data_IF_511144138141
#
_entry.id   IF_511144138141
#
_cell.length_a   1.000
_cell.length_b   1.000
_cell.length_c   1.000
_cell.angle_alpha   90.00
_cell.angle_beta   90.00
_cell.angle_gamma   90.00
#
_symmetry.space_group_name_H-M   'P 1'
#
loop_
_entity.id
_entity.type
_entity.pdbx_description
1 polymer ?
#
# COMPACT_ATOMS: atom_id res chain seq x y z
N UNK A 1 -37.30 -5.60 11.99
CA UNK A 1 -36.29 -5.08 11.79
C UNK A 1 -34.88 -5.79 12.14
N UNK A 2 -33.88 -6.11 11.50
CA UNK A 2 -32.77 -6.19 11.49
C UNK A 2 -31.95 -4.91 10.55
N UNK A 3 -31.27 -4.83 12.14
CA UNK A 3 -29.88 -3.53 11.90
C UNK A 3 -29.03 -4.35 11.27
N UNK A 4 -29.23 -3.59 9.70
CA UNK A 4 -27.68 -4.45 8.85
C UNK A 4 -26.53 -3.35 9.61
N UNK A 5 -25.76 -3.88 9.93
CA UNK A 5 -24.53 -3.09 10.29
C UNK A 5 -23.74 -3.50 9.22
N UNK A 6 -23.85 -2.31 8.28
CA UNK A 6 -23.20 -2.10 7.42
C UNK A 6 -21.40 -1.49 7.97
N UNK A 7 -20.73 -2.26 8.59
CA UNK A 7 -19.63 -2.07 8.82
C UNK A 7 -18.53 -2.72 7.34
N UNK A 8 -19.25 -2.14 6.16
CA UNK A 8 -18.13 -1.80 5.00
C UNK A 8 -16.92 -1.02 5.67
N UNK A 9 -16.24 -2.02 6.01
CA UNK A 9 -14.91 -1.61 6.26
C UNK A 9 -14.43 -0.83 4.48
N UNK A 10 -14.51 0.66 4.44
CA UNK A 10 -14.11 1.13 3.67
C UNK A 10 -12.99 0.77 3.17
N UNK A 11 -12.14 0.01 2.08
CA UNK A 11 -11.11 -0.14 2.00
C UNK A 11 -10.87 0.83 0.36
N UNK A 12 -9.67 1.65 0.96
CA UNK A 12 -9.21 2.54 -0.19
C UNK A 12 -7.42 2.19 -0.43
N UNK A 13 -7.49 2.75 -1.87
CA UNK A 13 -6.34 2.70 -2.40
C UNK A 13 -5.17 4.00 -1.77
N UNK A 14 -4.50 3.58 -1.41
CA UNK A 14 -3.10 4.22 -1.19
C UNK A 14 -2.11 3.65 -2.27
N UNK A 15 -0.92 4.87 -2.23
CA UNK A 15 0.41 4.80 -3.28
C UNK A 15 1.34 5.05 -2.63
N UNK A 16 2.10 4.25 -2.89
CA UNK A 16 3.44 4.38 -2.21
C UNK A 16 4.78 3.99 -3.60
N UNK A 17 6.15 4.74 -3.45
CA UNK A 17 6.86 4.86 -4.62
C UNK A 17 8.00 4.53 -3.80
N UNK A 18 9.13 3.79 -4.32
CA UNK A 18 9.89 3.49 -3.92
C UNK A 18 10.99 3.02 -4.93
N UNK A 19 12.63 3.84 -4.82
CA UNK A 19 14.11 3.20 -5.30
C UNK A 19 14.18 2.02 -4.74
N UNK A 20 14.17 1.44 -5.87
CA UNK A 20 14.94 0.20 -4.91
C UNK A 20 15.33 -0.71 -6.08
N UNK A 21 16.44 -1.16 -5.81
CA UNK A 21 17.29 -2.50 -6.82
C UNK A 21 16.39 -3.50 -7.18
N UNK A 22 16.43 -3.80 -8.58
CA UNK A 22 15.32 -4.59 -9.32
C UNK A 22 15.87 -6.10 -8.91
N UNK A 23 17.03 -6.33 -8.29
CA UNK A 23 17.32 -7.94 -7.41
C UNK A 23 17.07 -7.55 -6.22
N UNK A 24 16.83 -6.63 -5.23
CA UNK A 24 15.79 -6.55 -3.95
C UNK A 24 14.29 -6.65 -4.19
N UNK A 25 13.98 -6.19 -5.45
CA UNK A 25 12.47 -6.29 -5.54
C UNK A 25 12.12 -7.67 -5.58
N UNK A 26 12.66 -8.64 -6.19
CA UNK A 26 12.67 -9.70 -6.40
C UNK A 26 12.75 -10.69 -5.18
N UNK A 27 14.14 -10.34 -4.39
CA UNK A 27 13.75 -11.07 -3.13
C UNK A 27 13.30 -10.80 -2.11
N UNK A 28 12.81 -9.76 -1.46
CA UNK A 28 11.90 -8.96 -0.46
C UNK A 28 10.50 -9.40 -1.16
N UNK A 29 9.62 -8.92 -2.20
CA UNK A 29 8.69 -9.04 -2.28
C UNK A 29 8.00 -10.10 -3.11
N UNK A 30 7.97 -11.31 -2.91
CA UNK A 30 6.76 -12.27 -3.32
C UNK A 30 6.07 -12.62 -2.95
N UNK A 31 5.00 -12.87 -4.22
CA UNK A 31 3.48 -12.94 -4.21
C UNK A 31 3.14 -13.66 -2.93
N UNK A 32 2.40 -13.34 -2.22
CA UNK A 32 1.70 -14.30 -1.22
C UNK A 32 2.28 -14.23 0.22
N UNK A 33 3.26 -13.41 0.21
CA UNK A 33 4.08 -13.30 1.65
C UNK A 33 3.87 -11.48 2.11
N UNK A 34 3.26 -11.60 3.56
CA UNK A 34 3.41 -10.40 4.49
C UNK A 34 4.57 -9.86 4.90
N UNK A 35 4.92 -8.63 4.36
CA UNK A 35 5.98 -7.76 5.08
C UNK A 35 5.49 -6.51 5.84
N UNK A 36 6.63 -6.36 7.05
CA UNK A 36 6.37 -5.14 7.83
C UNK A 36 7.76 -4.32 6.81
N UNK A 37 7.39 -3.08 6.58
CA UNK A 37 8.02 -1.84 6.17
C UNK A 37 8.71 -1.45 7.74
N UNK A 38 10.30 -1.35 7.59
CA UNK A 38 10.82 -0.92 9.25
C UNK A 38 11.06 0.12 8.73
N UNK A 39 10.49 1.28 8.05
CA UNK A 39 10.58 2.99 8.64
C UNK A 39 9.28 3.53 8.48
N UNK A 40 9.18 4.73 8.62
CA UNK A 40 8.48 6.16 8.35
C UNK A 40 7.89 6.14 6.69
N UNK A 41 6.35 5.58 6.47
CA UNK A 41 6.04 4.85 5.28
C UNK A 41 5.22 6.36 4.45
N UNK A 42 6.16 7.11 3.79
CA UNK A 42 5.08 8.17 2.80
C UNK A 42 3.89 7.43 1.90
N UNK A 43 3.11 7.49 2.34
CA UNK A 43 1.78 6.95 1.32
C UNK A 43 0.62 8.15 0.99
N UNK A 44 0.11 8.01 -0.35
CA UNK A 44 -0.46 9.22 -0.87
C UNK A 44 -1.86 8.64 -1.40
N UNK A 45 -3.09 9.30 -1.41
CA UNK A 45 -4.04 8.56 -2.12
C UNK A 45 -4.32 9.08 -3.53
N UNK A 46 -3.81 9.90 -3.78
CA UNK A 46 -3.00 10.62 -4.89
C UNK A 46 -1.68 9.79 -5.54
N UNK A 47 -2.20 9.05 -6.76
CA UNK A 47 -0.95 8.24 -7.39
C UNK A 47 -0.11 9.40 -8.11
N UNK A 48 -0.31 10.04 -8.74
CA UNK A 48 0.60 11.41 -9.50
C UNK A 48 1.02 11.98 -8.39
N UNK A 49 0.90 12.50 -7.40
CA UNK A 49 1.73 13.07 -5.96
C UNK A 49 2.83 12.31 -5.64
N UNK A 50 2.60 10.91 -5.74
CA UNK A 50 3.45 9.71 -5.67
C UNK A 50 4.93 9.83 -6.61
N UNK A 51 4.47 9.81 -7.95
CA UNK A 51 4.86 9.34 -9.03
C UNK A 51 6.64 10.32 -9.23
N UNK A 52 6.80 10.78 -8.42
CA UNK A 52 8.00 11.74 -8.00
C UNK A 52 9.28 11.30 -7.10
N UNK A 53 9.24 10.13 -6.52
CA UNK A 53 9.46 8.88 -5.58
C UNK A 53 10.24 7.85 -6.11
N UNK A 54 10.14 7.21 -7.01
CA UNK A 54 10.91 6.04 -7.07
C UNK A 54 10.71 5.08 -8.50
N UNK A 55 11.51 4.32 -8.38
CA UNK A 55 11.41 3.22 -9.85
C UNK A 55 9.94 2.28 -9.78
N UNK A 56 9.39 2.04 -8.51
CA UNK A 56 8.61 1.05 -7.92
C UNK A 56 7.50 1.74 -7.46
N UNK A 57 6.24 1.84 -7.91
CA UNK A 57 4.73 2.10 -7.33
C UNK A 57 4.51 0.52 -6.97
N UNK A 58 4.32 1.01 -5.03
CA UNK A 58 3.11 -0.08 -4.73
C UNK A 58 2.11 0.32 -4.77
N UNK A 59 0.75 0.05 -4.92
CA UNK A 59 -0.74 -0.02 -4.79
C UNK A 59 -1.32 -0.98 -3.75
N UNK A 60 -1.57 -0.61 -2.64
CA UNK A 60 -1.81 -1.22 -1.18
C UNK A 60 -3.28 -0.75 -0.91
N UNK A 61 -4.29 -2.01 -0.62
CA UNK A 61 -5.77 -1.49 -0.33
C UNK A 61 -5.23 -1.19 1.40
N UNK A 62 -5.73 -0.18 1.97
CA UNK A 62 -5.53 0.13 3.33
C UNK A 62 -7.15 0.30 3.33
N UNK A 63 -7.34 0.01 5.17
CA UNK A 63 -8.66 -0.12 5.80
C UNK A 63 -8.34 1.39 6.70
N UNK A 64 -9.60 1.88 6.87
CA UNK A 64 -9.77 3.01 8.10
C UNK A 64 -9.37 2.85 9.66
N UNK A 65 -9.13 1.48 9.65
CA UNK A 65 -8.63 0.79 11.18
C UNK A 65 -7.40 0.58 11.34
N UNK A 66 -6.42 0.57 9.67
CA UNK A 66 -5.05 0.69 10.16
C UNK A 66 -4.35 2.00 10.02
#
# INVERSE_FOLDING_TARGET
MAIKNNNENESFKVYRELTLDPEDVKQEYKVGLQFLWPTFTFTSRNKDVAHHFGDYTFEIDASKND
#
